data_IF_496705894416
#
_entry.id   IF_496705894416
#
_cell.length_a   1.000
_cell.length_b   1.000
_cell.length_c   1.000
_cell.angle_alpha   90.00
_cell.angle_beta   90.00
_cell.angle_gamma   90.00
#
_symmetry.space_group_name_H-M   'P 1'
#
loop_
_entity.id
_entity.type
_entity.pdbx_description
1 polymer ?
#
# COMPACT_ATOMS: atom_id res chain seq x y z
N UNK A 1 -1.01 -49.28 -44.47
CA UNK A 1 -1.45 -47.31 -44.56
C UNK A 1 -2.22 -47.56 -43.91
N UNK A 2 -2.54 -48.07 -42.59
CA UNK A 2 -3.53 -47.79 -42.08
C UNK A 2 -2.89 -47.01 -40.42
N UNK A 3 -1.40 -46.90 -40.28
CA UNK A 3 -0.59 -46.82 -39.01
C UNK A 3 -0.37 -45.40 -38.43
N UNK A 4 -0.35 -44.42 -39.67
CA UNK A 4 -0.15 -42.93 -39.84
C UNK A 4 -1.02 -42.05 -39.23
N UNK A 5 -2.84 -42.42 -39.48
CA UNK A 5 -3.61 -41.87 -38.92
C UNK A 5 -3.96 -41.57 -37.72
N UNK A 6 -4.16 -43.31 -37.37
CA UNK A 6 -3.64 -43.17 -35.70
C UNK A 6 -3.09 -42.65 -34.56
N UNK A 7 -1.66 -42.27 -35.32
CA UNK A 7 -0.91 -41.57 -34.27
C UNK A 7 -1.25 -40.31 -34.36
N UNK A 8 -1.90 -39.72 -35.74
CA UNK A 8 -2.42 -38.04 -35.64
C UNK A 8 -2.81 -37.83 -34.98
N UNK A 9 -4.09 -38.68 -35.41
CA UNK A 9 -5.11 -38.64 -34.14
C UNK A 9 -4.99 -38.55 -32.40
N UNK A 10 -3.86 -39.20 -32.08
CA UNK A 10 -3.52 -39.67 -30.79
C UNK A 10 -2.75 -38.39 -30.51
N UNK A 11 -1.71 -38.03 -31.24
CA UNK A 11 -1.01 -36.86 -30.74
C UNK A 11 -2.19 -35.62 -30.95
N UNK A 12 -3.47 -34.95 -31.67
CA UNK A 12 -3.97 -34.18 -31.96
C UNK A 12 -4.98 -34.28 -30.80
N UNK A 13 -5.15 -35.21 -29.90
CA UNK A 13 -6.37 -35.13 -28.39
C UNK A 13 -5.00 -34.98 -27.21
N UNK A 14 -4.22 -35.68 -27.43
CA UNK A 14 -2.38 -35.11 -26.00
C UNK A 14 -2.84 -33.85 -26.34
N UNK A 15 -2.48 -32.85 -27.26
CA UNK A 15 -2.16 -31.43 -27.49
C UNK A 15 -3.04 -31.05 -27.27
N UNK A 16 -4.81 -31.40 -27.48
CA UNK A 16 -5.61 -30.31 -26.89
C UNK A 16 -5.82 -30.65 -25.90
N UNK A 17 -5.96 -32.00 -25.03
CA UNK A 17 -5.60 -32.19 -23.87
C UNK A 17 -5.11 -31.31 -22.87
N UNK A 18 -4.07 -31.18 -23.71
CA UNK A 18 -2.25 -30.33 -22.56
C UNK A 18 -2.43 -28.83 -22.94
N UNK A 19 -3.02 -28.19 -24.11
CA UNK A 19 -3.26 -26.74 -23.76
C UNK A 19 -4.55 -26.64 -22.89
N UNK A 20 -6.07 -27.72 -22.93
CA UNK A 20 -7.02 -27.32 -21.82
C UNK A 20 -6.49 -27.23 -20.58
N UNK A 21 -5.77 -28.28 -20.29
CA UNK A 21 -4.76 -28.29 -18.83
C UNK A 21 -4.36 -27.32 -18.60
N UNK A 22 -3.36 -26.16 -19.49
CA UNK A 22 -2.77 -24.82 -19.48
C UNK A 22 -3.71 -24.06 -19.17
N UNK A 23 -4.83 -24.20 -19.85
CA UNK A 23 -5.71 -23.31 -20.44
C UNK A 23 -6.53 -22.78 -18.49
N UNK A 24 -6.71 -24.31 -17.92
CA UNK A 24 -7.29 -24.56 -16.55
C UNK A 24 -6.28 -24.04 -15.47
N UNK A 25 -5.30 -23.96 -15.24
CA UNK A 25 -4.39 -23.84 -14.99
C UNK A 25 -4.21 -22.23 -14.33
N UNK A 26 -3.76 -21.48 -15.75
CA UNK A 26 -4.05 -20.33 -15.80
C UNK A 26 -5.70 -19.42 -15.37
N UNK A 27 -6.05 -20.17 -15.68
CA UNK A 27 -7.78 -19.37 -15.25
C UNK A 27 -8.17 -20.00 -13.73
N UNK A 28 -7.32 -20.92 -13.05
CA UNK A 28 -7.31 -21.22 -11.83
C UNK A 28 -6.09 -20.03 -11.23
N UNK A 29 -4.77 -20.01 -11.41
CA UNK A 29 -4.08 -18.89 -11.00
C UNK A 29 -4.46 -17.63 -11.25
N UNK A 30 -5.39 -17.08 -12.45
CA UNK A 30 -6.10 -15.76 -12.26
C UNK A 30 -6.62 -15.44 -11.33
N UNK A 31 -7.68 -16.27 -10.83
CA UNK A 31 -8.51 -16.12 -9.91
C UNK A 31 -7.82 -16.08 -8.26
N UNK A 32 -7.06 -17.02 -8.29
CA UNK A 32 -6.38 -16.82 -7.09
C UNK A 32 -5.52 -15.92 -7.10
N UNK A 33 -4.71 -14.92 -8.05
CA UNK A 33 -3.81 -13.86 -8.19
C UNK A 33 -4.38 -12.72 -7.24
N UNK A 34 -6.39 -12.48 -7.83
CA UNK A 34 -6.55 -11.47 -7.09
C UNK A 34 -6.66 -11.48 -5.60
N UNK A 35 -6.91 -12.89 -4.70
CA UNK A 35 -7.03 -12.63 -3.42
C UNK A 35 -5.58 -12.28 -2.77
N UNK A 36 -4.35 -12.98 -3.78
CA UNK A 36 -3.45 -12.67 -3.32
C UNK A 36 -2.89 -10.93 -3.29
N UNK A 37 -3.54 -10.34 -4.26
CA UNK A 37 -2.88 -9.15 -4.21
C UNK A 37 -4.14 -8.06 -3.40
N UNK A 38 -5.22 -8.44 -2.95
CA UNK A 38 -5.76 -7.79 -1.64
C UNK A 38 -5.40 -8.40 -0.91
N UNK A 39 -4.55 -9.66 -0.26
CA UNK A 39 -3.94 -9.35 1.08
C UNK A 39 -2.66 -9.16 1.15
N UNK A 40 -2.05 -9.25 0.13
CA UNK A 40 -1.02 -8.59 -0.23
C UNK A 40 -0.90 -6.88 0.18
N UNK A 41 -2.33 -6.23 -0.77
CA UNK A 41 -2.07 -4.72 -0.14
C UNK A 41 -2.77 -4.72 1.20
N UNK A 42 -3.68 -5.76 2.01
CA UNK A 42 -3.93 -5.16 3.31
C UNK A 42 -2.62 -5.53 4.17
N UNK A 43 -1.69 -6.34 3.78
CA UNK A 43 -0.41 -6.44 4.98
C UNK A 43 0.32 -5.26 4.30
N UNK A 44 0.47 -4.50 3.08
CA UNK A 44 1.27 -3.57 3.16
C UNK A 44 0.46 -2.21 3.78
N UNK A 45 -0.50 -2.49 3.81
CA UNK A 45 -1.14 -1.35 4.41
C UNK A 45 -0.71 -1.18 6.06
N UNK A 46 -1.28 -2.21 6.81
CA UNK A 46 -0.98 -2.67 8.14
C UNK A 46 0.29 -2.28 8.47
N UNK A 47 1.38 -2.42 7.56
CA UNK A 47 2.99 -2.41 7.94
C UNK A 47 2.90 -0.74 7.81
N UNK A 48 2.46 -0.15 6.74
CA UNK A 48 2.81 1.50 7.04
C UNK A 48 1.76 2.21 8.48
N UNK A 49 0.74 1.36 8.69
CA UNK A 49 0.12 1.83 9.80
C UNK A 49 0.87 1.47 11.30
N UNK A 50 1.56 0.64 11.03
CA UNK A 50 2.63 0.19 12.00
C UNK A 50 3.81 1.52 12.30
N UNK A 51 4.25 1.20 10.85
CA UNK A 51 5.50 2.29 11.27
C UNK A 51 4.84 3.67 11.71
N UNK A 52 4.06 4.22 10.53
CA UNK A 52 3.31 5.74 11.17
C UNK A 52 3.30 5.96 12.41
N UNK A 53 2.62 5.17 13.17
CA UNK A 53 2.03 4.83 14.46
C UNK A 53 3.43 5.11 15.49
N UNK A 54 4.65 4.05 15.11
CA UNK A 54 5.93 4.28 15.77
C UNK A 54 6.61 6.00 15.41
N UNK A 55 6.34 6.47 13.99
CA UNK A 55 7.06 7.43 13.69
C UNK A 55 6.26 9.01 14.71
N UNK A 56 5.28 8.62 14.79
CA UNK A 56 4.11 9.60 15.60
C UNK A 56 4.39 9.51 16.87
N UNK A 57 4.89 8.40 17.42
CA UNK A 57 5.27 8.22 18.83
C UNK A 57 6.72 9.18 19.02
N UNK A 58 7.50 9.18 18.26
CA UNK A 58 9.08 9.60 18.30
C UNK A 58 8.95 10.73 18.16
N UNK A 59 8.23 11.45 16.88
CA UNK A 59 8.70 12.84 16.42
C UNK A 59 7.57 13.47 16.86
N UNK A 60 6.39 13.10 16.64
CA UNK A 60 4.91 14.35 16.79
C UNK A 60 4.52 14.33 17.71
N UNK A 61 4.24 12.94 18.73
CA UNK A 61 3.48 13.05 20.01
C UNK A 61 3.55 14.52 21.21
N UNK A 62 5.09 15.14 21.05
CA UNK A 62 5.68 16.40 21.85
C UNK A 62 4.84 17.61 21.45
N UNK A 63 4.22 17.71 20.13
CA UNK A 63 3.28 18.82 19.69
C UNK A 63 1.88 18.19 19.47
N UNK A 64 1.52 17.46 19.44
CA UNK A 64 0.62 16.85 18.84
C UNK A 64 -0.42 15.82 19.70
N UNK A 65 -0.17 15.30 20.71
CA UNK A 65 -0.36 14.60 21.94
C UNK A 65 -0.30 13.23 21.25
N UNK A 66 -0.48 12.46 22.09
CA UNK A 66 -0.11 10.77 22.57
C UNK A 66 -1.12 10.40 21.48
N UNK A 67 -2.77 10.79 21.44
CA UNK A 67 -3.86 10.46 20.60
C UNK A 67 -4.42 11.31 19.82
N UNK A 68 -3.28 12.19 18.91
CA UNK A 68 -3.09 13.52 17.90
C UNK A 68 -4.38 14.65 18.75
N UNK A 69 -4.70 14.34 19.95
CA UNK A 69 -5.44 15.61 20.41
C UNK A 69 -4.63 17.20 20.59
N UNK A 70 -3.83 17.16 20.14
CA UNK A 70 -3.15 18.18 20.53
C UNK A 70 -3.09 19.03 21.73
N UNK A 71 -1.79 20.40 21.27
CA UNK A 71 -1.18 20.55 22.68
C UNK A 71 -1.15 21.91 22.45
N UNK A 72 -1.58 22.72 23.91
CA UNK A 72 -2.19 23.84 23.51
C UNK A 72 -1.18 24.97 23.55
N UNK A 73 -0.72 25.81 22.50
CA UNK A 73 0.75 26.31 22.44
C UNK A 73 1.43 25.67 21.61
N UNK A 74 1.81 24.43 21.42
CA UNK A 74 2.53 23.49 20.63
C UNK A 74 2.35 22.97 19.13
N UNK A 75 1.44 22.65 19.05
CA UNK A 75 0.42 21.68 17.92
C UNK A 75 -1.36 21.58 17.47
N UNK A 76 -1.60 21.56 16.57
CA UNK A 76 -3.26 21.53 16.77
C UNK A 76 -3.42 19.85 17.03
N UNK A 77 -4.63 19.65 16.90
CA UNK A 77 -5.36 18.18 17.20
C UNK A 77 -5.03 17.90 15.44
N UNK A 78 -4.99 16.71 15.42
CA UNK A 78 -5.17 15.95 13.87
C UNK A 78 -6.15 14.50 14.42
N UNK A 79 -6.84 14.29 15.43
CA UNK A 79 -7.83 13.42 15.44
C UNK A 79 -9.14 13.87 15.76
N UNK A 80 -9.37 15.09 15.09
CA UNK A 80 -10.36 16.11 14.80
C UNK A 80 -11.52 14.97 13.36
N UNK A 81 -12.60 15.31 13.70
CA UNK A 81 -13.58 14.47 12.82
C UNK A 81 -13.45 14.96 11.26
N UNK A 82 -13.33 16.72 11.53
CA UNK A 82 -13.19 17.43 10.24
C UNK A 82 -11.87 17.27 9.81
N UNK A 83 -10.55 17.13 10.24
CA UNK A 83 -9.50 16.77 9.48
C UNK A 83 -9.37 15.50 9.17
N UNK A 84 -10.12 14.68 9.49
CA UNK A 84 -9.96 13.28 9.34
C UNK A 84 -10.91 12.52 7.97
N UNK A 85 -11.88 13.60 7.91
CA UNK A 85 -13.24 13.88 6.72
C UNK A 85 -12.43 14.65 5.49
N UNK A 86 -12.03 15.56 5.62
CA UNK A 86 -11.47 16.42 4.26
C UNK A 86 -10.30 16.59 4.31
N UNK A 87 -8.78 15.51 4.37
CA UNK A 87 -7.56 16.00 4.70
C UNK A 87 -7.65 14.33 3.79
N UNK A 88 -6.69 14.84 2.19
CA UNK A 88 -6.26 13.57 1.47
C UNK A 88 -4.77 13.77 1.65
N UNK A 89 -4.39 12.17 1.11
CA UNK A 89 -3.25 11.68 1.84
C UNK A 89 -2.29 12.82 0.94
N UNK A 90 -1.98 13.37 0.22
CA UNK A 90 -1.38 14.40 -0.33
C UNK A 90 -1.21 15.50 0.38
N UNK A 91 -2.67 16.49 0.58
CA UNK A 91 -1.98 17.35 2.01
C UNK A 91 -1.71 17.27 3.04
N UNK A 92 -1.97 15.47 3.72
CA UNK A 92 -1.46 15.43 4.95
C UNK A 92 0.27 15.14 4.57
N UNK A 93 0.99 14.66 3.72
CA UNK A 93 2.00 14.47 3.03
C UNK A 93 2.84 15.68 2.63
N UNK A 94 1.87 16.50 1.81
CA UNK A 94 2.71 17.65 1.89
C UNK A 94 3.06 18.47 3.06
N UNK A 95 1.72 18.60 3.77
CA UNK A 95 1.96 19.15 5.23
C UNK A 95 3.08 18.95 6.37
N UNK A 96 3.34 16.99 6.12
CA UNK A 96 4.52 16.73 6.93
C UNK A 96 6.18 16.84 6.14
N UNK A 97 5.80 16.75 4.85
CA UNK A 97 7.13 17.18 4.48
C UNK A 97 7.78 18.14 4.19
N UNK A 98 7.23 19.36 3.76
CA UNK A 98 7.23 20.73 3.52
C UNK A 98 7.26 21.58 5.09
N UNK A 99 6.47 20.62 6.26
CA UNK A 99 6.44 21.83 7.68
C UNK A 99 5.27 22.76 7.21
N UNK A 100 5.37 23.70 8.25
CA UNK A 100 4.32 24.51 7.69
C UNK A 100 5.04 25.61 8.00
N UNK A 101 5.45 26.53 7.14
CA UNK A 101 6.26 27.65 6.91
C UNK A 101 5.13 28.97 8.12
N UNK A 102 6.11 29.34 8.39
CA UNK A 102 5.80 30.46 9.65
C UNK A 102 4.90 29.55 10.85
N UNK A 103 5.36 28.26 11.27
CA UNK A 103 5.26 28.11 12.58
C UNK A 103 6.30 26.97 13.04
N UNK A 104 5.85 26.41 14.60
CA UNK A 104 7.13 25.35 15.10
C UNK A 104 7.04 23.96 14.44
N UNK A 105 6.67 23.84 13.15
CA UNK A 105 6.35 22.67 12.98
C UNK A 105 7.25 22.63 11.77
N UNK A 106 8.51 21.61 11.51
CA UNK A 106 9.28 21.78 10.96
C UNK A 106 9.16 20.76 9.46
N UNK A 107 9.85 20.96 8.71
CA UNK A 107 9.82 19.69 7.21
C UNK A 107 10.30 18.83 7.86
N UNK A 108 9.84 17.78 7.31
CA UNK A 108 10.38 16.38 7.43
C UNK A 108 10.66 15.66 6.56
N UNK A 109 10.04 16.00 5.46
CA UNK A 109 10.71 15.27 3.96
C UNK A 109 12.62 15.37 3.76
N UNK A 110 13.14 14.34 3.19
CA UNK A 110 14.48 14.44 3.13
C UNK A 110 14.25 15.38 1.82
N UNK A 111 13.47 15.92 0.97
CA UNK A 111 13.66 17.09 0.00
C UNK A 111 14.40 18.37 0.46
N UNK A 112 13.64 18.68 1.54
CA UNK A 112 13.74 19.50 2.73
C UNK A 112 14.32 19.78 4.07
N UNK A 113 15.61 18.35 4.03
CA UNK A 113 16.84 17.94 4.61
C UNK A 113 16.20 17.67 5.73
N UNK A 114 14.71 16.92 6.38
CA UNK A 114 14.07 16.32 7.32
C UNK A 114 14.93 14.84 6.87
N UNK A 115 14.53 13.82 8.22
CA UNK A 115 14.87 12.66 8.35
C UNK A 115 13.87 11.41 7.23
N UNK A 116 13.00 11.96 7.08
CA UNK A 116 12.02 11.01 6.36
C UNK A 116 12.20 10.91 4.66
N UNK A 117 12.12 9.98 4.30
CA UNK A 117 11.74 9.22 2.68
C UNK A 117 10.10 9.36 2.27
N UNK A 118 9.85 9.06 1.02
CA UNK A 118 8.45 9.52 0.90
C UNK A 118 8.05 8.00 1.06
N UNK A 119 8.54 7.45 1.83
CA UNK A 119 7.88 6.18 1.93
C UNK A 119 7.16 5.99 4.14
N UNK A 120 7.43 7.28 4.69
CA UNK A 120 7.94 7.22 6.38
C UNK A 120 6.91 8.73 6.26
#
# INVERSE_FOLDING_TARGET
>A
MHDSEYNYRSYAVVGTLMTVALIIVFAVDSALQSDRMTASAAALQHEAVVRGAVTFAEDCVDCHGEQGEGVRGSGPALNTRELLAEASDKSLYSAIADGRPGTSMPAWGQAQGGPYNAQV
#
